data_IF_863914148184
#
_entry.id   IF_863914148184
#
_cell.length_a   1.000
_cell.length_b   1.000
_cell.length_c   1.000
_cell.angle_alpha   90.00
_cell.angle_beta   90.00
_cell.angle_gamma   90.00
#
_symmetry.space_group_name_H-M   'P 1'
#
loop_
_entity.id
_entity.type
_entity.pdbx_description
1 polymer ?
#
# COMPACT_ATOMS: atom_id res chain seq x y z
N UNK A 1 -68.87 5.08 -18.46
CA UNK A 1 -67.51 5.10 -17.97
C UNK A 1 -66.45 3.36 -17.21
N UNK A 2 -67.48 2.42 -16.73
CA UNK A 2 -67.00 1.42 -16.12
C UNK A 2 -66.51 0.12 -17.39
N UNK A 3 -66.94 0.80 -19.08
CA UNK A 3 -66.47 -0.03 -19.61
C UNK A 3 -64.93 -0.22 -20.14
N UNK A 4 -64.00 1.10 -19.92
CA UNK A 4 -62.51 1.27 -20.20
C UNK A 4 -61.93 0.49 -19.63
N UNK A 5 -62.25 0.30 -18.25
CA UNK A 5 -61.14 0.19 -17.08
C UNK A 5 -60.64 -1.45 -17.05
N UNK A 6 -61.55 -1.55 -17.32
CA UNK A 6 -61.15 -3.58 -17.20
C UNK A 6 -59.84 -3.41 -18.43
N UNK A 7 -59.49 -3.40 -19.67
CA UNK A 7 -58.39 -3.78 -20.07
C UNK A 7 -57.29 -2.96 -19.83
N UNK A 8 -57.68 -1.50 -19.31
CA UNK A 8 -56.57 -1.11 -18.64
C UNK A 8 -55.85 -1.64 -17.45
N UNK A 9 -56.30 -2.09 -16.62
CA UNK A 9 -56.13 -2.98 -15.24
C UNK A 9 -55.36 -4.26 -15.74
N UNK A 10 -55.85 -5.35 -17.17
CA UNK A 10 -55.54 -6.08 -17.20
C UNK A 10 -53.71 -5.83 -17.95
N UNK A 11 -53.71 -4.76 -18.79
CA UNK A 11 -52.50 -3.92 -19.63
C UNK A 11 -51.42 -3.96 -18.53
N UNK A 12 -51.78 -3.56 -17.37
CA UNK A 12 -50.80 -3.16 -16.37
C UNK A 12 -50.32 -4.30 -15.56
N UNK A 13 -51.14 -5.60 -15.19
CA UNK A 13 -50.50 -6.60 -14.25
C UNK A 13 -49.49 -7.41 -15.51
N UNK A 14 -49.59 -7.17 -16.65
CA UNK A 14 -48.30 -7.71 -17.60
C UNK A 14 -46.99 -7.42 -16.75
N UNK A 15 -46.74 -6.03 -17.05
CA UNK A 15 -45.79 -4.86 -16.83
C UNK A 15 -44.92 -5.42 -15.44
N UNK A 16 -45.98 -5.63 -14.30
CA UNK A 16 -45.09 -5.91 -13.33
C UNK A 16 -44.94 -7.49 -13.25
N UNK A 17 -44.85 -8.18 -14.16
CA UNK A 17 -44.36 -10.20 -13.89
C UNK A 17 -42.81 -9.85 -14.54
N UNK A 18 -43.15 -8.84 -15.66
CA UNK A 18 -41.85 -9.31 -16.68
C UNK A 18 -40.83 -8.43 -15.56
N UNK A 19 -41.19 -8.19 -14.82
CA UNK A 19 -39.62 -7.47 -13.68
C UNK A 19 -38.92 -8.38 -12.68
N UNK A 20 -39.87 -9.24 -12.53
CA UNK A 20 -39.47 -10.66 -11.68
C UNK A 20 -38.52 -11.26 -12.50
N UNK A 21 -38.88 -12.11 -13.90
CA UNK A 21 -38.10 -12.67 -14.42
C UNK A 21 -36.33 -12.00 -15.27
N UNK A 22 -37.21 -10.69 -15.11
CA UNK A 22 -35.66 -10.27 -15.23
C UNK A 22 -34.69 -10.41 -14.48
N UNK A 23 -35.10 -10.17 -12.89
CA UNK A 23 -34.01 -10.43 -11.96
C UNK A 23 -33.79 -11.34 -11.32
N UNK A 24 -34.57 -12.72 -11.63
CA UNK A 24 -34.17 -14.20 -12.29
C UNK A 24 -32.93 -14.19 -12.55
N UNK A 25 -33.41 -13.79 -13.97
CA UNK A 25 -32.21 -14.06 -15.12
C UNK A 25 -31.03 -12.81 -15.28
N UNK A 26 -31.26 -11.97 -14.27
CA UNK A 26 -29.43 -10.90 -13.84
C UNK A 26 -28.82 -12.22 -12.77
N UNK A 27 -29.70 -12.76 -11.64
CA UNK A 27 -29.51 -13.42 -10.69
C UNK A 27 -28.60 -14.77 -10.71
N UNK A 28 -29.19 -15.31 -11.93
CA UNK A 28 -28.40 -16.71 -12.95
C UNK A 28 -27.62 -16.61 -13.96
N UNK A 29 -27.25 -14.83 -14.25
CA UNK A 29 -25.83 -14.68 -15.08
C UNK A 29 -25.17 -14.17 -14.32
N UNK A 30 -25.35 -13.44 -13.37
CA UNK A 30 -24.73 -12.66 -12.14
C UNK A 30 -23.71 -13.53 -11.25
N UNK A 31 -23.06 -15.27 -11.46
CA UNK A 31 -22.81 -15.43 -10.95
C UNK A 31 -21.13 -15.13 -11.12
N UNK A 32 -20.69 -14.45 -10.18
CA UNK A 32 -19.38 -13.86 -10.15
C UNK A 32 -18.48 -15.06 -10.62
N UNK A 33 -17.51 -15.18 -11.91
CA UNK A 33 -17.25 -16.20 -12.39
C UNK A 33 -15.81 -15.92 -11.36
N UNK A 34 -15.15 -17.66 -10.96
CA UNK A 34 -14.54 -17.81 -10.05
C UNK A 34 -13.18 -16.83 -10.70
N UNK A 35 -12.50 -15.73 -10.03
CA UNK A 35 -11.48 -15.08 -10.55
C UNK A 35 -10.02 -16.17 -11.15
N UNK A 36 -9.64 -15.45 -12.21
CA UNK A 36 -8.28 -16.37 -12.70
C UNK A 36 -7.06 -16.09 -11.99
N UNK A 37 -6.64 -17.65 -12.04
CA UNK A 37 -5.03 -16.97 -11.46
C UNK A 37 -4.20 -16.09 -12.04
N UNK A 38 -4.60 -15.48 -13.45
CA UNK A 38 -4.05 -14.56 -13.66
C UNK A 38 -4.52 -13.01 -13.02
N UNK A 39 -5.85 -12.84 -12.76
CA UNK A 39 -6.37 -11.62 -12.46
C UNK A 39 -6.11 -11.44 -10.99
N UNK A 40 -6.14 -12.99 -10.18
CA UNK A 40 -5.35 -12.89 -8.39
C UNK A 40 -3.91 -12.14 -8.92
N UNK A 41 -3.02 -12.52 -9.54
CA UNK A 41 -1.47 -12.09 -9.46
C UNK A 41 -1.61 -10.61 -10.13
N UNK A 42 -2.60 -10.27 -10.84
CA UNK A 42 -2.44 -8.61 -11.72
C UNK A 42 -2.82 -8.00 -10.55
N UNK A 43 -4.00 -8.18 -10.13
CA UNK A 43 -4.82 -7.68 -8.13
C UNK A 43 -3.77 -7.52 -7.28
N UNK A 44 -2.95 -8.69 -6.92
CA UNK A 44 -1.92 -8.52 -5.85
C UNK A 44 -0.15 -7.36 -6.58
N UNK A 45 -0.26 -7.99 -7.18
CA UNK A 45 0.91 -6.69 -7.75
C UNK A 45 0.75 -5.58 -7.88
N UNK A 46 -0.50 -4.81 -8.56
CA UNK A 46 -1.11 -3.72 -8.30
C UNK A 46 -1.34 -3.08 -7.37
N UNK A 47 -1.88 -3.68 -5.93
CA UNK A 47 -2.12 -4.24 -4.51
C UNK A 47 -0.54 -3.42 -4.23
N UNK A 48 0.19 -4.21 -4.05
CA UNK A 48 1.84 -4.06 -4.00
C UNK A 48 2.65 -2.82 -4.59
N UNK A 49 2.23 -2.11 -5.93
CA UNK A 49 3.05 -1.17 -6.60
C UNK A 49 2.11 -0.07 -6.05
N UNK A 50 0.97 0.01 -5.98
CA UNK A 50 0.34 1.58 -4.68
C UNK A 50 0.82 1.05 -3.68
N UNK A 51 0.81 0.27 -2.96
CA UNK A 51 1.42 0.35 -1.75
C UNK A 51 2.82 1.15 -1.36
N UNK A 52 3.74 0.31 -2.61
CA UNK A 52 4.90 0.71 -2.30
C UNK A 52 5.31 2.25 -2.60
N UNK A 53 4.62 2.85 -4.16
CA UNK A 53 4.71 3.90 -4.31
C UNK A 53 3.55 5.11 -3.15
N UNK A 54 2.77 5.17 -2.74
CA UNK A 54 2.26 5.30 -1.69
C UNK A 54 3.01 5.66 -0.50
N UNK A 55 3.04 4.29 0.32
CA UNK A 55 4.45 4.19 1.09
C UNK A 55 5.99 5.43 1.20
N UNK A 56 6.55 4.89 0.46
CA UNK A 56 6.93 5.60 -0.14
C UNK A 56 7.10 7.32 -0.39
N UNK A 57 5.95 8.06 -1.19
CA UNK A 57 5.73 8.81 -1.42
C UNK A 57 4.95 9.69 0.03
N UNK A 58 4.60 8.83 1.07
CA UNK A 58 4.59 9.28 2.47
C UNK A 58 5.96 9.76 3.29
N UNK A 59 6.92 8.45 3.09
CA UNK A 59 8.58 8.57 3.54
C UNK A 59 8.92 9.87 3.40
N UNK A 60 8.37 9.97 1.72
CA UNK A 60 9.79 11.08 1.05
C UNK A 60 9.07 12.81 1.54
N UNK A 61 7.92 13.08 1.81
CA UNK A 61 7.41 14.07 2.20
C UNK A 61 8.52 14.54 3.56
N UNK A 62 8.60 16.33 3.48
CA UNK A 62 8.88 16.66 4.92
C UNK A 62 7.91 16.43 6.25
N UNK A 63 9.09 15.77 6.71
CA UNK A 63 8.69 14.96 8.36
C UNK A 63 7.96 13.26 7.78
N UNK A 64 8.07 12.97 6.78
CA UNK A 64 7.74 11.80 6.81
C UNK A 64 8.39 10.68 7.29
N UNK A 65 9.70 11.16 7.84
CA UNK A 65 10.42 9.81 8.98
C UNK A 65 10.52 11.10 10.42
N UNK A 66 10.94 12.43 10.31
CA UNK A 66 11.20 12.44 11.61
C UNK A 66 9.66 12.82 12.52
N UNK A 67 8.55 13.53 11.99
CA UNK A 67 7.03 13.57 12.26
C UNK A 67 6.33 12.38 12.79
N UNK A 68 7.59 10.85 12.60
CA UNK A 68 6.21 9.60 13.20
C UNK A 68 7.19 8.77 14.15
N UNK A 69 6.68 9.22 15.28
CA UNK A 69 7.26 8.38 16.61
C UNK A 69 8.08 7.10 16.23
N UNK A 70 6.59 6.11 15.35
CA UNK A 70 7.51 4.51 15.11
C UNK A 70 7.97 4.49 14.30
N UNK A 71 8.95 5.46 13.23
CA UNK A 71 10.34 5.26 12.29
C UNK A 71 11.07 6.35 12.88
N UNK A 72 11.04 7.69 13.24
CA UNK A 72 11.53 8.49 13.29
C UNK A 72 13.12 8.30 13.72
N UNK A 73 14.12 8.24 12.71
CA UNK A 73 15.20 7.71 13.33
C UNK A 73 16.23 8.76 14.03
N UNK A 74 16.70 7.53 15.34
CA UNK A 74 16.85 8.39 16.41
C UNK A 74 18.88 7.97 16.01
N UNK A 75 19.47 8.54 17.00
CA UNK A 75 20.77 8.42 17.13
C UNK A 75 21.07 6.96 18.02
N UNK A 76 22.07 6.57 17.20
CA UNK A 76 22.36 4.44 17.87
C UNK A 76 22.96 4.84 19.22
N UNK A 77 22.37 3.94 20.23
CA UNK A 77 23.65 3.63 21.62
C UNK A 77 24.39 3.64 21.65
N UNK A 78 25.59 3.66 20.41
CA UNK A 78 26.69 3.73 20.39
C UNK A 78 26.67 5.49 20.53
N UNK A 79 26.32 6.31 20.05
CA UNK A 79 26.51 7.85 20.41
C UNK A 79 26.18 8.67 21.61
N UNK A 80 25.97 7.19 22.53
CA UNK A 80 25.34 8.28 23.38
C UNK A 80 26.40 8.81 24.65
N UNK A 81 27.65 8.14 24.75
CA UNK A 81 28.93 9.13 25.44
C UNK A 81 28.83 10.88 24.37
N UNK A 82 28.52 10.53 23.04
CA UNK A 82 29.13 11.60 22.69
C UNK A 82 27.99 12.85 22.71
N UNK A 83 26.76 12.19 22.50
CA UNK A 83 25.56 13.04 22.92
C UNK A 83 25.54 13.61 24.56
N UNK A 84 26.06 12.60 25.64
CA UNK A 84 25.63 12.95 27.01
C UNK A 84 26.95 14.20 27.00
N UNK A 85 28.13 14.18 26.51
CA UNK A 85 29.38 15.00 26.17
C UNK A 85 28.72 16.34 26.02
N UNK A 86 28.27 16.14 24.76
CA UNK A 86 27.79 17.37 23.73
C UNK A 86 27.24 17.86 24.77
N UNK A 87 25.47 17.80 25.09
CA UNK A 87 24.70 18.30 26.01
C UNK A 87 25.27 18.85 27.25
N UNK A 88 26.33 18.74 27.85
CA UNK A 88 26.99 19.22 29.02
C UNK A 88 27.81 21.16 28.16
N UNK A 89 27.64 21.50 27.15
CA UNK A 89 27.99 22.82 26.49
C UNK A 89 27.06 23.53 26.38
N UNK A 90 26.78 24.79 26.76
CA UNK A 90 25.93 25.72 25.87
C UNK A 90 25.71 25.45 24.44
N UNK A 91 23.99 25.43 24.11
CA UNK A 91 23.23 24.54 22.90
C UNK A 91 24.13 23.47 22.20
N UNK A 92 24.57 22.68 23.04
CA UNK A 92 24.96 21.14 22.90
C UNK A 92 23.52 20.53 22.50
N UNK A 93 22.59 20.67 23.52
CA UNK A 93 21.15 20.20 22.82
C UNK A 93 20.45 20.45 21.13
N UNK A 94 21.09 21.63 21.29
CA UNK A 94 20.33 21.71 19.69
C UNK A 94 21.45 21.02 18.54
N UNK A 95 22.61 21.18 19.10
CA UNK A 95 23.45 20.29 18.08
C UNK A 95 23.41 18.79 17.69
N UNK A 96 22.42 18.34 18.70
CA UNK A 96 21.90 16.82 18.89
C UNK A 96 20.82 16.42 18.22
N UNK A 97 19.75 17.53 18.37
CA UNK A 97 18.69 17.81 17.60
C UNK A 97 18.78 18.15 16.13
N UNK A 98 19.20 19.11 15.97
CA UNK A 98 19.62 19.35 14.56
C UNK A 98 20.66 18.12 13.71
N UNK A 99 20.93 17.21 14.14
CA UNK A 99 22.13 15.97 14.01
C UNK A 99 20.94 14.78 13.38
N UNK A 100 19.64 14.82 14.74
CA UNK A 100 18.44 13.71 14.74
C UNK A 100 17.93 14.38 13.48
N UNK A 101 17.57 15.82 13.37
CA UNK A 101 16.59 16.39 12.26
C UNK A 101 17.32 15.92 10.75
N UNK A 102 18.77 16.44 10.70
CA UNK A 102 19.84 15.91 9.41
C UNK A 102 19.72 14.30 9.14
N UNK A 103 19.92 13.56 9.94
CA UNK A 103 19.58 11.98 9.75
C UNK A 103 18.24 11.77 8.89
N UNK A 104 16.85 12.11 9.92
CA UNK A 104 15.82 12.00 9.16
C UNK A 104 15.73 12.87 7.84
N UNK A 105 15.87 14.12 7.27
CA UNK A 105 16.13 14.67 6.49
C UNK A 105 16.61 13.81 5.33
N UNK A 106 17.90 13.41 5.20
CA UNK A 106 18.60 12.50 4.64
C UNK A 106 17.72 11.00 4.58
N UNK A 107 16.75 10.24 4.76
CA UNK A 107 16.55 9.54 5.10
C UNK A 107 14.90 9.60 3.99
N UNK A 108 14.63 11.12 4.21
CA UNK A 108 13.40 11.60 3.91
C UNK A 108 13.75 11.71 2.18
N UNK A 109 14.88 12.53 1.93
CA UNK A 109 15.65 12.47 0.66
C UNK A 109 15.60 10.96 0.33
N UNK A 110 16.28 9.90 0.72
CA UNK A 110 17.01 8.62 0.17
C UNK A 110 15.30 8.48 -0.47
N UNK A 111 14.12 8.05 0.38
CA UNK A 111 12.61 7.85 0.14
C UNK A 111 12.09 8.35 -1.12
N UNK A 112 12.75 9.22 -1.30
CA UNK A 112 12.03 10.01 -2.93
C UNK A 112 12.32 8.32 -4.20
N UNK A 113 13.39 7.82 -4.15
CA UNK A 113 14.07 7.09 -4.84
C UNK A 113 13.56 5.58 -4.69
N UNK A 114 13.24 5.11 -3.45
CA UNK A 114 12.36 4.00 -3.42
C UNK A 114 11.97 3.38 -4.46
N UNK A 115 10.93 3.95 -4.69
CA UNK A 115 9.45 3.24 -5.19
C UNK A 115 9.79 2.78 -6.80
N UNK A 116 10.56 3.09 -7.51
CA UNK A 116 11.03 2.68 -8.71
C UNK A 116 11.90 1.04 -8.11
N UNK A 117 12.35 1.00 -7.41
CA UNK A 117 13.28 -0.26 -6.78
C UNK A 117 12.17 -1.69 -6.10
N UNK A 118 10.66 -1.21 -6.02
CA UNK A 118 10.14 -1.86 -5.52
C UNK A 118 9.35 -2.32 -6.52
N UNK A 119 8.67 -1.31 -7.61
CA UNK A 119 8.20 -1.45 -8.44
C UNK A 119 8.61 -2.82 -9.92
N UNK A 120 9.88 -2.25 -9.70
CA UNK A 120 10.70 -3.40 -10.57
C UNK A 120 10.76 -4.74 -10.06
N UNK A 121 10.93 -4.87 -8.22
CA UNK A 121 11.07 -6.19 -8.16
C UNK A 121 9.24 -6.59 -8.27
N UNK A 122 8.32 -5.91 -7.84
CA UNK A 122 7.25 -6.50 -7.52
C UNK A 122 6.74 -6.76 -9.29
N UNK A 123 7.05 -6.47 -10.14
CA UNK A 123 6.77 -6.50 -11.78
C UNK A 123 7.44 -7.72 -12.17
N UNK A 124 9.04 -8.36 -11.63
CA UNK A 124 9.48 -9.31 -11.44
C UNK A 124 8.98 -10.75 -11.09
N UNK A 125 8.41 -10.34 -10.49
CA UNK A 125 7.80 -11.50 -9.18
C UNK A 125 6.99 -12.58 -10.33
N UNK A 126 7.49 -13.75 -9.70
CA UNK A 126 6.47 -15.09 -10.78
C UNK A 126 5.37 -14.90 -10.12
N UNK A 127 4.56 -16.70 -10.91
CA UNK A 127 3.19 -16.83 -10.25
C UNK A 127 3.49 -18.12 -8.74
N UNK A 128 4.72 -18.25 -8.71
CA UNK A 128 5.29 -18.85 -7.46
C UNK A 128 5.09 -17.88 -6.80
N UNK A 129 6.28 -16.94 -6.60
CA UNK A 129 6.09 -15.94 -5.58
C UNK A 129 5.10 -15.27 -4.72
N UNK A 130 3.94 -15.09 -6.22
CA UNK A 130 2.80 -14.26 -5.89
C UNK A 130 2.05 -15.08 -5.26
N UNK A 131 1.93 -16.59 -5.35
CA UNK A 131 0.90 -17.42 -4.66
C UNK A 131 1.76 -17.45 -3.09
N UNK A 132 2.89 -18.16 -3.08
CA UNK A 132 3.96 -17.63 -1.63
C UNK A 132 3.06 -16.29 -0.88
N UNK A 133 3.15 -15.24 -1.24
CA UNK A 133 3.03 -13.97 -0.35
C UNK A 133 1.25 -14.23 -0.56
N UNK A 134 0.34 -14.50 -1.19
CA UNK A 134 -1.15 -14.92 -0.90
C UNK A 134 -1.40 -15.59 -0.19
N UNK A 135 -0.93 -16.80 0.25
CA UNK A 135 -1.01 -17.99 1.12
C UNK A 135 0.13 -17.90 2.16
N UNK A 136 1.14 -16.94 2.23
CA UNK A 136 1.73 -16.48 3.67
C UNK A 136 1.66 -16.53 4.71
N UNK A 137 2.75 -15.86 5.60
CA UNK A 137 2.16 -15.40 7.09
C UNK A 137 1.75 -13.70 6.34
N UNK A 138 2.11 -13.01 7.43
CA UNK A 138 1.51 -11.87 7.42
C UNK A 138 2.90 -10.47 6.91
N UNK A 139 3.88 -10.75 6.82
CA UNK A 139 4.95 -10.48 6.31
C UNK A 139 5.77 -11.04 4.98
N UNK A 140 4.96 -12.04 3.98
CA UNK A 140 5.31 -12.64 3.32
C UNK A 140 5.79 -11.68 2.29
N UNK A 141 5.13 -10.72 1.69
CA UNK A 141 5.59 -9.59 1.03
C UNK A 141 6.49 -8.89 1.63
N UNK A 142 6.27 -8.46 2.91
CA UNK A 142 8.02 -7.68 3.24
C UNK A 142 8.85 -8.63 3.20
N UNK A 143 8.66 -9.86 3.50
CA UNK A 143 10.19 -10.55 3.32
C UNK A 143 10.75 -11.02 1.74
N UNK A 144 9.52 -11.26 0.90
CA UNK A 144 9.95 -11.09 -0.77
C UNK A 144 10.29 -9.97 -1.11
N UNK A 145 10.23 -8.51 -0.66
CA UNK A 145 10.56 -7.45 -0.87
C UNK A 145 11.92 -6.89 -0.58
N UNK A 146 12.52 -7.81 0.91
CA UNK A 146 13.23 -7.55 1.42
C UNK A 146 14.19 -8.46 0.56
N UNK A 147 14.44 -9.52 0.71
CA UNK A 147 14.79 -10.32 -0.21
C UNK A 147 15.56 -9.54 -1.84
N UNK A 148 14.65 -9.13 -2.13
CA UNK A 148 14.84 -8.93 -3.69
C UNK A 148 15.60 -7.26 -3.81
N UNK A 149 15.27 -6.66 -2.93
CA UNK A 149 15.78 -4.93 -2.99
C UNK A 149 16.90 -4.88 -1.90
N UNK A 150 16.99 -5.60 -0.92
CA UNK A 150 17.39 -4.97 0.51
C UNK A 150 18.91 -4.19 -0.28
N UNK A 151 20.07 -4.69 -1.61
CA UNK A 151 21.17 -4.52 -1.77
C UNK A 151 20.94 -3.16 -2.19
N UNK A 152 19.71 -2.65 -2.91
CA UNK A 152 19.31 -1.60 -3.79
C UNK A 152 18.97 -0.71 -2.78
N UNK A 153 18.30 -0.59 -2.05
CA UNK A 153 17.84 -0.21 -0.42
C UNK A 153 19.29 0.51 0.36
N UNK A 154 20.03 -0.43 0.69
CA UNK A 154 20.95 -0.53 1.38
C UNK A 154 21.84 0.77 1.25
N UNK A 155 22.22 0.32 -0.40
CA UNK A 155 23.08 1.40 -1.30
C UNK A 155 22.64 2.98 -1.50
N UNK A 156 21.03 2.75 -1.33
CA UNK A 156 20.49 4.23 -1.50
C UNK A 156 20.33 4.93 -0.54
N UNK A 157 20.48 4.48 0.80
CA UNK A 157 20.51 4.96 2.29
C UNK A 157 21.70 5.29 3.06
N UNK A 158 22.90 4.34 2.27
CA UNK A 158 24.41 4.36 2.67
C UNK A 158 24.70 6.34 2.12
N UNK A 159 25.18 6.81 3.20
CA UNK A 159 26.04 7.99 3.50
C UNK A 159 27.21 8.36 2.52
#
# INVERSE_FOLDING_TARGET
>A
MKKFILPLILSGAIILVSCAELMTALQTTGTALPLTEDEVISGLKEALVTGATNSSSKLAAVNGYFGDEVIKILLPEEARIVVDNISKIPGGDKLVQDAILSINRAAEDAARDVAPIFVRSIKSMTIGDAFGILKGADDAATQYLNRTTYSEIFQLYSP
#
